data_IF_349570685557
#
_entry.id   IF_349570685557
#
_cell.length_a   1.000
_cell.length_b   1.000
_cell.length_c   1.000
_cell.angle_alpha   90.00
_cell.angle_beta   90.00
_cell.angle_gamma   90.00
#
_symmetry.space_group_name_H-M   'P 1'
#
loop_
_entity.id
_entity.type
_entity.pdbx_description
1 polymer ?
#
# COMPACT_ATOMS: atom_id res chain seq x y z
N UNK A 1 -11.01 -15.07 -19.42
CA UNK A 1 -10.78 -15.45 -17.80
C UNK A 1 -10.38 -14.64 -16.99
N UNK A 2 -10.92 -14.89 -15.56
CA UNK A 2 -10.60 -13.61 -14.85
C UNK A 2 -8.92 -13.88 -13.94
N UNK A 3 -8.20 -12.93 -13.90
CA UNK A 3 -6.78 -13.74 -13.42
C UNK A 3 -7.41 -13.97 -12.15
N UNK A 4 -7.08 -15.00 -11.28
CA UNK A 4 -6.75 -15.79 -10.54
C UNK A 4 -6.45 -15.15 -9.27
N UNK A 5 -5.29 -14.16 -9.47
CA UNK A 5 -4.97 -13.03 -8.37
C UNK A 5 -5.83 -12.01 -7.69
N UNK A 6 -6.86 -11.38 -8.32
CA UNK A 6 -8.02 -10.56 -7.66
C UNK A 6 -8.50 -11.43 -6.67
N UNK A 7 -8.59 -12.91 -6.55
CA UNK A 7 -9.64 -13.67 -6.12
C UNK A 7 -8.89 -13.98 -4.28
N UNK A 8 -7.60 -13.32 -4.24
CA UNK A 8 -6.73 -13.64 -3.08
C UNK A 8 -6.15 -12.72 -2.35
N UNK A 9 -6.74 -11.43 -2.75
CA UNK A 9 -6.33 -10.05 -2.23
C UNK A 9 -7.44 -9.06 -1.82
N UNK A 10 -8.43 -8.94 -2.59
CA UNK A 10 -9.85 -8.69 -1.71
C UNK A 10 -11.19 -9.17 -1.78
N UNK A 11 -10.78 -11.19 -1.70
CA UNK A 11 -11.93 -11.62 -1.31
C UNK A 11 -12.68 -12.03 -0.50
N UNK A 12 -13.43 -12.07 -0.07
CA UNK A 12 -14.53 -11.91 1.91
C UNK A 12 -15.70 -11.85 0.97
N UNK A 13 -16.08 -10.79 -0.18
CA UNK A 13 -17.04 -9.94 -0.69
C UNK A 13 -18.01 -10.49 -2.06
N UNK A 14 -18.68 -11.12 -1.90
CA UNK A 14 -19.26 -11.83 -3.23
C UNK A 14 -19.65 -10.46 -4.20
N UNK A 15 -19.91 -9.37 -3.52
CA UNK A 15 -20.66 -8.03 -4.47
C UNK A 15 -19.67 -7.70 -4.96
N UNK A 16 -18.24 -7.47 -4.81
CA UNK A 16 -17.49 -6.34 -5.19
C UNK A 16 -17.19 -7.28 -6.71
N UNK A 17 -17.54 -8.76 -6.62
CA UNK A 17 -16.40 -9.22 -7.63
C UNK A 17 -17.45 -9.32 -9.16
N UNK A 18 -18.63 -9.28 -8.55
CA UNK A 18 -19.79 -8.67 -9.79
C UNK A 18 -19.92 -7.55 -10.63
N UNK A 19 -19.11 -6.46 -10.08
CA UNK A 19 -19.43 -5.36 -10.45
C UNK A 19 -17.99 -5.04 -11.87
N UNK A 20 -17.15 -6.10 -11.45
CA UNK A 20 -16.27 -6.02 -12.42
C UNK A 20 -16.34 -6.79 -13.45
N UNK A 21 -17.51 -7.88 -13.45
CA UNK A 21 -17.69 -9.46 -14.51
C UNK A 21 -17.68 -8.39 -15.79
N UNK A 22 -17.98 -7.26 -16.02
CA UNK A 22 -18.30 -6.51 -17.18
C UNK A 22 -17.45 -5.34 -18.09
N UNK A 23 -16.14 -5.24 -17.46
CA UNK A 23 -15.04 -4.69 -17.63
C UNK A 23 -14.12 -5.61 -18.38
N UNK A 24 -13.78 -5.37 -19.42
CA UNK A 24 -12.73 -6.13 -20.13
C UNK A 24 -11.32 -5.36 -19.94
N UNK A 25 -11.15 -4.32 -19.40
CA UNK A 25 -10.01 -3.64 -18.76
C UNK A 25 -9.98 -4.12 -17.07
N UNK A 26 -8.49 -4.34 -17.14
CA UNK A 26 -8.13 -4.26 -15.24
C UNK A 26 -8.11 -2.81 -14.93
N UNK A 27 -7.88 -2.11 -14.06
CA UNK A 27 -7.60 -0.74 -13.86
C UNK A 27 -6.64 -0.39 -13.92
N UNK A 28 -6.14 0.46 -14.29
CA UNK A 28 -4.50 0.82 -14.49
C UNK A 28 -4.14 1.09 -13.18
N UNK A 29 -4.79 1.72 -12.10
CA UNK A 29 -4.40 2.45 -11.18
C UNK A 29 -5.09 1.77 -10.26
N UNK A 30 -4.43 1.30 -8.82
CA UNK A 30 -4.68 0.54 -7.83
C UNK A 30 -4.34 0.99 -6.74
N UNK A 31 -4.52 0.24 -5.46
CA UNK A 31 -4.41 0.61 -4.14
C UNK A 31 -4.21 -0.62 -3.46
N UNK A 32 -2.96 -0.80 -2.75
CA UNK A 32 -3.10 -1.94 -2.23
C UNK A 32 -2.01 -1.52 -0.68
N UNK A 33 -2.08 -2.38 0.35
CA UNK A 33 -1.55 -2.16 1.26
C UNK A 33 0.07 -2.09 1.58
N UNK A 34 1.06 -1.68 1.62
CA UNK A 34 1.98 -2.05 2.55
C UNK A 34 2.91 -2.35 3.30
N UNK A 35 1.97 -1.84 4.25
CA UNK A 35 1.88 -2.66 5.61
C UNK A 35 0.41 -1.96 6.40
N UNK A 36 -0.42 -2.42 7.00
CA UNK A 36 -1.25 -2.25 7.84
C UNK A 36 -0.70 -2.31 9.47
N UNK A 37 0.54 -2.37 9.53
CA UNK A 37 0.95 -1.84 10.72
C UNK A 37 1.68 -0.45 11.18
N UNK A 38 0.96 0.05 12.05
CA UNK A 38 1.66 1.62 12.63
C UNK A 38 2.15 1.46 13.58
N UNK A 39 3.20 2.56 14.02
CA UNK A 39 3.91 2.77 15.68
C UNK A 39 3.12 3.85 16.29
N UNK A 40 2.08 4.33 15.30
CA UNK A 40 1.14 5.65 16.28
C UNK A 40 -0.31 5.13 16.42
N UNK A 41 -0.56 5.65 18.14
CA UNK A 41 -2.01 5.55 18.18
C UNK A 41 -2.84 6.68 17.95
N UNK A 42 -2.92 7.27 17.21
CA UNK A 42 -3.57 8.29 16.99
C UNK A 42 -5.10 8.61 17.17
N UNK A 43 -6.07 9.15 17.98
CA UNK A 43 -7.00 9.25 18.55
C UNK A 43 -8.13 8.46 17.47
N UNK A 44 -8.23 9.25 16.47
CA UNK A 44 -9.25 8.98 14.90
C UNK A 44 -8.79 7.99 14.07
N UNK A 45 -7.87 7.06 14.34
CA UNK A 45 -7.48 6.29 12.91
C UNK A 45 -8.70 5.28 13.38
N UNK A 46 -8.69 4.35 11.67
CA UNK A 46 -9.33 3.75 11.83
C UNK A 46 -8.65 2.26 12.39
N UNK A 47 -7.57 2.24 12.30
CA UNK A 47 -6.82 1.01 12.75
C UNK A 47 -7.09 0.99 14.36
N UNK A 48 -7.30 2.23 15.11
CA UNK A 48 -7.36 1.92 16.43
C UNK A 48 -9.24 1.51 16.97
N UNK A 49 -9.92 2.61 15.69
CA UNK A 49 -11.27 2.81 16.04
C UNK A 49 -11.97 1.64 15.65
N UNK A 50 -11.03 0.51 14.71
CA UNK A 50 -12.04 -0.87 14.17
C UNK A 50 -10.55 -1.73 13.45
N UNK A 51 -10.22 -2.12 14.78
CA UNK A 51 -9.26 -2.85 14.43
C UNK A 51 -9.13 -4.19 13.46
N UNK A 52 -10.71 -4.93 14.02
CA UNK A 52 -11.13 -6.28 13.60
C UNK A 52 -11.80 -6.30 12.08
N UNK A 53 -12.50 -4.72 11.82
CA UNK A 53 -12.48 -4.53 10.43
C UNK A 53 -11.36 -4.42 9.74
N UNK A 54 -10.22 -3.79 9.99
CA UNK A 54 -9.30 -4.05 9.45
C UNK A 54 -8.42 -5.46 9.21
N UNK A 55 -8.31 -6.33 9.85
CA UNK A 55 -7.88 -7.55 10.08
C UNK A 55 -8.42 -8.20 9.08
N UNK A 56 -9.66 -8.10 9.22
CA UNK A 56 -10.78 -8.51 8.03
C UNK A 56 -10.64 -7.92 6.86
N UNK A 57 -10.28 -7.14 6.56
CA UNK A 57 -10.87 -6.13 5.14
C UNK A 57 -9.38 -6.21 4.66
N UNK A 58 -7.85 -6.07 5.35
CA UNK A 58 -7.07 -6.19 4.64
C UNK A 58 -5.73 -7.17 5.18
N UNK A 59 -6.41 -7.41 6.12
CA UNK A 59 -5.01 -8.45 6.88
C UNK A 59 -4.20 -7.72 7.71
N UNK A 60 -3.78 -8.16 9.02
CA UNK A 60 -2.54 -7.60 9.74
C UNK A 60 -1.19 -8.18 9.17
N UNK A 61 -0.23 -7.08 8.46
CA UNK A 61 1.05 -7.41 8.47
C UNK A 61 1.67 -6.62 7.72
N UNK A 62 2.56 -7.06 6.84
CA UNK A 62 3.67 -6.36 5.53
C UNK A 62 3.16 -7.29 4.57
N UNK A 63 3.45 -6.61 3.22
CA UNK A 63 2.94 -6.75 2.02
C UNK A 63 4.48 -7.32 1.73
N UNK A 64 4.13 -8.42 1.12
CA UNK A 64 6.20 -9.31 0.76
C UNK A 64 5.70 -8.96 -0.41
N UNK A 65 7.73 -9.22 -0.94
CA UNK A 65 7.70 -8.53 -2.03
C UNK A 65 7.53 -9.53 -3.19
N UNK A 66 7.90 -10.89 -2.97
CA UNK A 66 7.40 -11.78 -3.59
C UNK A 66 5.82 -12.06 -3.99
N UNK A 67 5.27 -11.33 -3.38
CA UNK A 67 3.41 -10.99 -3.45
C UNK A 67 3.28 -10.07 -4.19
N UNK A 68 3.75 -8.77 -4.10
CA UNK A 68 3.70 -7.53 -4.61
C UNK A 68 4.28 -7.92 -6.17
N UNK A 69 5.66 -8.55 -6.45
CA UNK A 69 6.21 -9.44 -7.46
C UNK A 69 5.22 -9.71 -8.30
N UNK A 70 4.37 -10.73 -8.01
CA UNK A 70 3.75 -11.77 -8.49
C UNK A 70 2.33 -11.33 -8.95
N UNK A 71 1.79 -10.05 -8.21
CA UNK A 71 0.73 -9.26 -8.83
C UNK A 71 0.65 -8.50 -9.36
N UNK A 72 2.01 -7.41 -9.74
CA UNK A 72 2.52 -6.45 -10.93
C UNK A 72 3.18 -8.07 -12.04
N UNK A 73 3.99 -8.85 -11.98
CA UNK A 73 3.77 -9.25 -13.08
C UNK A 73 2.76 -10.00 -14.07
N UNK A 74 1.48 -10.08 -13.46
CA UNK A 74 0.40 -10.71 -13.88
C UNK A 74 -0.46 -10.03 -14.09
N UNK A 75 0.13 -8.44 -13.90
CA UNK A 75 -0.85 -7.36 -14.44
C UNK A 75 -0.50 -6.46 -15.13
N UNK A 76 -1.16 -5.21 -15.78
CA UNK A 76 -0.52 -4.11 -16.43
C UNK A 76 -1.12 -2.34 -15.59
N UNK A 77 -0.10 -1.97 -14.62
CA UNK A 77 -0.59 -0.95 -13.78
C UNK A 77 0.30 0.11 -14.54
N UNK A 78 -0.30 1.32 -14.91
CA UNK A 78 0.34 3.03 -14.66
C UNK A 78 0.89 3.20 -13.10
N UNK A 79 -0.24 3.18 -12.10
CA UNK A 79 0.46 3.61 -10.38
C UNK A 79 -0.42 2.50 -9.81
N UNK A 80 0.18 2.71 -8.75
CA UNK A 80 0.13 2.05 -7.67
C UNK A 80 0.31 2.76 -6.17
N UNK A 81 -0.85 2.69 -5.62
CA UNK A 81 -1.23 3.71 -4.02
C UNK A 81 -1.05 2.89 -3.20
N UNK A 82 0.15 2.81 -1.99
CA UNK A 82 0.73 1.98 -1.82
C UNK A 82 0.33 1.79 0.00
N UNK A 83 -0.25 3.66 0.72
CA UNK A 83 -0.46 4.01 1.97
C UNK A 83 -1.88 4.27 2.29
N UNK A 84 -2.63 3.16 2.52
CA UNK A 84 -3.67 3.04 3.01
C UNK A 84 -4.27 2.91 4.31
N UNK A 85 -3.67 2.37 5.31
CA UNK A 85 -4.49 2.28 6.82
C UNK A 85 -3.21 2.10 7.48
N UNK A 86 -1.28 1.60 7.74
CA UNK A 86 -0.46 1.65 7.90
C UNK A 86 0.71 2.60 8.15
N UNK A 87 1.87 2.49 8.92
CA UNK A 87 3.00 3.49 8.04
C UNK A 87 3.87 2.15 6.92
N UNK A 88 3.84 2.71 5.63
CA UNK A 88 4.32 1.85 4.95
C UNK A 88 5.98 1.37 5.35
N UNK A 89 6.88 2.57 6.09
CA UNK A 89 8.26 2.34 6.21
C UNK A 89 8.26 1.22 7.24
N UNK A 90 7.36 0.93 7.89
CA UNK A 90 7.44 -0.57 8.68
C UNK A 90 7.70 -1.97 7.74
N UNK A 91 7.56 -1.47 6.78
CA UNK A 91 7.59 -2.83 5.48
C UNK A 91 9.00 -2.70 5.46
N UNK A 92 9.68 -3.96 6.00
CA UNK A 92 11.27 -4.88 5.73
C UNK A 92 11.78 -4.30 4.61
N UNK A 93 10.70 -4.95 3.14
CA UNK A 93 10.72 -4.84 2.38
C UNK A 93 10.20 -4.23 1.47
N UNK A 94 10.25 -2.87 1.58
CA UNK A 94 9.67 -1.67 0.91
C UNK A 94 10.82 -1.31 -0.26
N UNK A 95 11.99 -1.33 0.17
CA UNK A 95 12.73 -1.21 -0.74
C UNK A 95 13.14 -1.78 -1.89
N UNK A 96 12.42 -3.38 -1.92
CA UNK A 96 12.37 -4.07 -2.53
C UNK A 96 11.00 -3.85 -3.89
N UNK A 97 10.12 -3.55 -3.20
CA UNK A 97 9.13 -3.29 -3.63
C UNK A 97 9.14 -2.16 -4.66
N UNK A 98 9.92 -0.82 -3.93
CA UNK A 98 9.88 0.86 -4.68
C UNK A 98 11.35 0.23 -5.77
N UNK A 99 12.25 -0.36 -5.68
CA UNK A 99 13.21 -0.52 -6.91
C UNK A 99 12.43 -1.37 -7.91
N UNK A 100 11.68 -2.24 -7.70
CA UNK A 100 11.04 -3.21 -8.75
C UNK A 100 9.52 -2.80 -9.54
N UNK A 101 8.77 -1.60 -8.52
CA UNK A 101 8.13 -1.00 -9.16
C UNK A 101 8.97 0.09 -9.89
N UNK A 102 10.00 0.60 -9.88
CA UNK A 102 10.72 1.43 -11.08
C UNK A 102 10.94 0.73 -12.37
N UNK A 103 11.51 -0.71 -12.26
CA UNK A 103 12.32 -1.31 -12.93
C UNK A 103 10.98 -1.76 -13.93
N UNK A 104 9.38 -2.02 -13.78
CA UNK A 104 8.31 -2.39 -14.55
C UNK A 104 7.81 -0.90 -15.37
N UNK A 105 8.62 0.20 -14.87
CA UNK A 105 7.98 1.51 -14.74
C UNK A 105 6.60 1.90 -14.27
N UNK A 106 6.57 1.53 -13.19
CA UNK A 106 5.19 1.71 -12.41
C UNK A 106 4.93 2.55 -11.41
N UNK A 107 4.67 3.61 -11.65
CA UNK A 107 4.57 4.73 -10.32
C UNK A 107 4.14 4.43 -9.05
N UNK A 108 4.88 4.45 -8.18
CA UNK A 108 4.61 4.47 -6.36
C UNK A 108 4.32 5.53 -6.30
N UNK A 109 3.19 5.57 -5.47
CA UNK A 109 2.50 6.67 -4.55
C UNK A 109 2.10 6.81 -3.37
N UNK A 110 2.27 7.63 -1.91
CA UNK A 110 1.37 7.15 -1.09
C UNK A 110 0.79 8.44 -0.62
N UNK A 111 -0.23 8.86 -1.03
CA UNK A 111 -1.55 9.93 -1.06
C UNK A 111 -2.13 10.13 0.20
N UNK A 112 -2.39 8.85 0.67
CA UNK A 112 -3.11 8.61 2.21
C UNK A 112 -2.53 8.88 3.24
N UNK A 113 -1.45 9.02 3.23
CA UNK A 113 -0.56 9.85 4.49
C UNK A 113 0.73 8.43 5.01
N UNK A 114 1.86 9.06 5.31
CA UNK A 114 2.58 8.62 6.40
C UNK A 114 3.21 9.51 7.20
N UNK A 115 3.95 9.51 8.16
CA UNK A 115 4.23 9.75 9.43
C UNK A 115 5.55 10.37 9.87
N UNK A 116 6.43 9.39 9.01
CA UNK A 116 7.92 9.94 8.96
C UNK A 116 8.41 9.89 10.04
N UNK A 117 7.89 9.43 11.23
CA UNK A 117 8.58 9.04 12.42
C UNK A 117 9.71 8.23 12.73
N UNK A 118 9.25 7.40 11.59
CA UNK A 118 10.29 6.19 11.23
C UNK A 118 10.37 6.07 9.58
N UNK A 119 11.71 6.97 9.44
CA UNK A 119 12.36 6.02 7.96
C UNK A 119 13.81 6.04 7.99
N UNK A 120 13.94 4.62 7.71
CA UNK A 120 15.20 3.86 7.40
C UNK A 120 16.06 4.50 6.30
N UNK A 121 17.36 5.40 6.65
CA UNK A 121 17.98 5.58 5.37
C UNK A 121 18.02 5.35 4.22
N UNK A 122 18.57 3.79 4.41
CA UNK A 122 18.19 2.99 2.80
C UNK A 122 16.89 2.93 1.85
N UNK A 123 15.87 3.60 3.08
CA UNK A 123 14.33 3.65 2.11
C UNK A 123 14.47 4.67 1.56
N UNK A 124 14.82 6.03 2.41
CA UNK A 124 14.86 7.79 2.12
C UNK A 124 15.75 7.43 0.86
N UNK A 125 16.89 6.74 0.72
CA UNK A 125 17.70 6.58 -0.51
C UNK A 125 16.83 5.45 -1.46
N UNK A 126 15.82 4.93 -1.75
CA UNK A 126 15.64 4.15 -2.40
C UNK A 126 14.08 5.26 -2.93
N UNK A 127 13.78 5.95 -2.12
CA UNK A 127 12.50 6.46 -2.22
C UNK A 127 13.18 7.37 -3.81
N UNK A 128 14.23 8.07 -3.28
CA UNK A 128 15.10 9.38 -4.48
C UNK A 128 15.72 8.95 -5.77
N UNK A 129 16.58 7.61 -5.82
CA UNK A 129 17.08 6.68 -6.66
C UNK A 129 16.20 6.28 -7.69
N UNK A 130 15.24 6.10 -6.98
CA UNK A 130 14.06 4.93 -7.45
C UNK A 130 12.78 5.82 -8.40
N UNK A 131 12.69 7.08 -7.80
CA UNK A 131 12.13 8.65 -8.71
C UNK A 131 10.39 8.01 -7.85
N UNK A 132 10.33 7.58 -6.51
CA UNK A 132 8.87 7.31 -5.96
C UNK A 132 8.60 8.53 -6.14
N UNK A 133 7.10 8.79 -6.66
CA UNK A 133 5.83 9.27 -6.98
C UNK A 133 5.47 10.74 -6.48
N UNK A 134 4.78 10.55 -5.44
CA UNK A 134 4.42 11.55 -4.38
C UNK A 134 4.16 10.85 -2.72
N UNK A 135 3.94 11.77 -2.00
CA UNK A 135 3.42 11.18 -0.47
C UNK A 135 3.58 12.24 0.05
N UNK A 136 2.15 12.53 0.81
CA UNK A 136 1.21 13.09 1.80
C UNK A 136 1.92 12.71 2.81
N UNK A 137 2.64 13.79 3.88
CA UNK A 137 3.12 13.54 5.23
C UNK A 137 2.24 13.74 6.04
N UNK A 138 1.59 13.50 6.98
CA UNK A 138 0.62 13.87 7.82
C UNK A 138 1.40 14.20 9.64
N UNK A 139 0.87 15.76 9.61
CA UNK A 139 1.95 16.41 10.86
C UNK A 139 0.88 16.96 11.49
N UNK A 140 0.56 16.34 12.91
CA UNK A 140 -0.47 16.40 13.32
C UNK A 140 -0.18 17.44 14.63
N UNK A 141 0.95 18.41 14.64
CA UNK A 141 1.44 19.31 15.86
C UNK A 141 2.96 19.37 15.44
N UNK A 142 3.59 21.03 15.95
CA UNK A 142 4.11 21.42 15.78
C UNK A 142 5.71 21.09 16.98
N UNK A 143 4.78 20.32 17.56
CA UNK A 143 5.97 20.22 18.98
C UNK A 143 5.67 18.42 19.45
N UNK A 144 6.38 18.32 20.81
CA UNK A 144 6.40 16.71 21.37
C UNK A 144 5.05 16.47 22.10
N UNK A 145 4.39 17.73 22.67
CA UNK A 145 2.94 17.65 23.41
C UNK A 145 2.12 17.85 22.40
N UNK A 146 1.83 17.73 21.17
CA UNK A 146 0.76 17.91 20.06
C UNK A 146 0.38 16.81 19.64
#
# INVERSE_FOLDING_TARGET
MAPRILKHFYMKDKYMFEAYKDNSELPQKVRIEASSKCQLDCVQCYMRLDPEGVEKGCGLGNLKFSDFKKFVDENNFESIEISNHGEIFLNPELEKIIKYAYEKGIELYAGNGVNLNYLPDKIAEALVKYKFGSMDVSIDGASQQT
#
